data_IF_344739736311
#
_entry.id   IF_344739736311
#
_cell.length_a   1.000
_cell.length_b   1.000
_cell.length_c   1.000
_cell.angle_alpha   90.00
_cell.angle_beta   90.00
_cell.angle_gamma   90.00
#
_symmetry.space_group_name_H-M   'P 1'
#
loop_
_entity.id
_entity.type
_entity.pdbx_description
1 polymer ?
#
# COMPACT_ATOMS: atom_id res chain seq x y z
N UNK A 1 13.11 50.39 42.19
CA UNK A 1 11.86 49.00 42.18
C UNK A 1 11.81 48.36 41.03
N UNK A 2 12.21 47.02 41.10
CA UNK A 2 12.26 46.44 39.72
C UNK A 2 10.87 46.21 39.11
N UNK A 3 10.79 46.00 38.17
CA UNK A 3 9.80 45.55 37.41
C UNK A 3 9.45 43.89 37.52
N UNK A 4 8.46 43.80 37.55
CA UNK A 4 8.38 41.61 37.44
C UNK A 4 8.61 41.27 36.02
N UNK A 5 9.70 40.40 35.94
CA UNK A 5 9.75 40.04 34.24
C UNK A 5 8.53 39.08 34.52
N UNK A 6 8.18 38.63 33.11
CA UNK A 6 7.24 37.78 32.46
C UNK A 6 7.54 36.92 33.18
N UNK A 7 7.16 35.68 33.88
CA UNK A 7 7.31 34.06 33.81
C UNK A 7 7.48 33.38 32.93
N UNK A 8 8.59 32.57 32.89
CA UNK A 8 9.76 31.53 31.80
C UNK A 8 8.71 30.30 31.53
N UNK A 9 7.50 30.39 32.28
CA UNK A 9 6.49 29.22 31.92
C UNK A 9 5.71 29.09 30.81
N UNK A 10 5.59 30.39 29.92
CA UNK A 10 4.12 30.94 28.96
C UNK A 10 4.72 30.68 27.43
N UNK A 11 5.79 29.98 26.68
CA UNK A 11 5.77 29.48 25.64
C UNK A 11 5.53 27.67 25.42
N UNK A 12 4.75 27.46 24.73
CA UNK A 12 4.36 26.61 24.10
C UNK A 12 5.23 25.67 23.63
N UNK A 13 4.94 24.24 23.97
CA UNK A 13 6.38 23.20 22.94
C UNK A 13 6.94 23.54 21.49
N UNK A 14 5.88 23.86 20.75
CA UNK A 14 5.27 24.15 19.78
C UNK A 14 5.33 25.63 19.30
N UNK A 15 6.02 26.38 18.41
CA UNK A 15 5.13 27.55 18.30
C UNK A 15 4.37 27.74 16.95
N UNK A 16 3.39 27.93 16.66
CA UNK A 16 1.92 27.90 16.15
C UNK A 16 2.36 28.70 14.85
N UNK A 17 3.02 28.03 13.74
CA UNK A 17 3.05 28.95 12.11
C UNK A 17 1.57 29.81 11.74
N UNK A 18 0.89 29.57 12.56
CA UNK A 18 -0.26 30.42 11.94
C UNK A 18 -0.83 31.40 13.45
N UNK A 19 -1.19 32.64 12.86
CA UNK A 19 -1.85 33.21 13.84
C UNK A 19 -3.03 33.30 14.37
N UNK A 20 -3.05 33.61 15.48
CA UNK A 20 -4.27 33.01 16.24
C UNK A 20 -5.71 32.83 15.84
N UNK A 21 -6.04 33.81 14.43
CA UNK A 21 -7.35 33.87 14.44
C UNK A 21 -7.56 32.34 12.84
N UNK A 22 -6.92 31.62 13.00
CA UNK A 22 -7.33 30.48 12.04
C UNK A 22 -7.40 28.80 12.95
N UNK A 23 -7.42 28.76 13.98
CA UNK A 23 -7.21 26.94 14.66
C UNK A 23 -8.78 26.61 14.21
N UNK A 24 -9.85 27.58 14.54
CA UNK A 24 -10.83 26.94 14.75
C UNK A 24 -11.62 26.64 12.84
N UNK A 25 -10.74 27.77 11.63
CA UNK A 25 -11.14 27.24 10.50
C UNK A 25 -10.33 26.46 9.58
N UNK A 26 -9.45 25.62 10.55
CA UNK A 26 -9.04 24.63 9.80
C UNK A 26 -9.53 23.23 9.39
N UNK A 27 -9.53 22.07 8.71
CA UNK A 27 -10.20 21.66 7.89
C UNK A 27 -10.11 20.80 9.04
N UNK A 28 -9.25 20.60 9.70
CA UNK A 28 -9.34 19.20 10.88
C UNK A 28 -9.99 19.16 12.03
N UNK A 29 -9.75 20.87 12.60
CA UNK A 29 -10.48 20.98 14.13
C UNK A 29 -12.15 21.52 13.56
N UNK A 30 -12.44 21.63 12.28
CA UNK A 30 -14.00 21.73 11.60
C UNK A 30 -14.40 20.13 11.95
N UNK A 31 -13.66 19.11 11.29
CA UNK A 31 -13.47 17.82 11.37
C UNK A 31 -13.98 16.71 12.62
N UNK A 32 -13.03 17.67 13.45
CA UNK A 32 -12.89 16.76 14.90
C UNK A 32 -14.60 17.67 16.00
N UNK A 33 -14.57 19.07 15.63
CA UNK A 33 -16.16 19.61 16.12
C UNK A 33 -17.21 18.65 15.82
N UNK A 34 -16.96 18.78 14.63
CA UNK A 34 -18.48 17.76 13.55
C UNK A 34 -18.87 16.40 14.28
N UNK A 35 -17.53 15.78 14.87
CA UNK A 35 -17.99 14.32 15.37
C UNK A 35 -18.51 14.51 16.64
N UNK A 36 -18.20 15.47 17.62
CA UNK A 36 -18.47 15.99 18.84
C UNK A 36 -20.14 16.36 18.92
N UNK A 37 -20.75 16.01 20.11
CA UNK A 37 -21.97 16.20 20.22
C UNK A 37 -21.98 17.82 20.84
N UNK A 38 -23.34 18.39 19.84
CA UNK A 38 -23.78 20.03 20.09
C UNK A 38 -22.99 20.57 21.25
N UNK A 39 -23.46 20.98 22.40
CA UNK A 39 -23.14 20.84 23.80
C UNK A 39 -21.56 21.10 23.92
N UNK A 40 -20.92 20.40 23.43
CA UNK A 40 -19.10 19.77 23.53
C UNK A 40 -19.09 21.14 22.18
N UNK A 41 -19.27 21.61 21.56
CA UNK A 41 -18.64 21.94 20.30
C UNK A 41 -17.83 23.45 20.41
N UNK A 42 -18.45 23.90 21.27
CA UNK A 42 -17.92 25.11 21.65
C UNK A 42 -17.51 24.94 23.67
N UNK A 43 -17.19 23.71 24.14
CA UNK A 43 -16.64 24.07 25.12
C UNK A 43 -14.90 23.78 25.04
N UNK A 44 -14.60 23.59 23.69
CA UNK A 44 -13.04 23.51 23.72
C UNK A 44 -12.62 24.84 22.91
N UNK A 45 -11.40 25.15 24.03
CA UNK A 45 -10.43 26.21 23.95
C UNK A 45 -10.00 26.45 22.79
N UNK A 46 -9.21 27.44 22.17
CA UNK A 46 -8.07 27.40 20.80
C UNK A 46 -6.76 26.93 21.04
N UNK A 47 -5.96 26.95 22.40
CA UNK A 47 -5.38 26.53 23.01
C UNK A 47 -5.20 24.51 22.73
N UNK A 48 -6.84 24.42 23.21
CA UNK A 48 -6.96 23.16 23.38
C UNK A 48 -7.02 22.04 22.21
N UNK A 49 -7.86 23.13 21.21
CA UNK A 49 -8.00 22.78 19.84
C UNK A 49 -6.14 22.69 19.09
N UNK A 50 -5.51 23.47 19.28
CA UNK A 50 -4.41 23.28 18.76
C UNK A 50 -3.55 22.86 19.08
N UNK A 51 -3.43 22.29 20.66
CA UNK A 51 -2.76 20.76 21.75
C UNK A 51 -3.26 19.60 20.31
N UNK A 52 -4.50 19.73 20.61
CA UNK A 52 -5.37 18.55 19.39
C UNK A 52 -5.02 18.28 18.71
N UNK A 53 -4.36 19.63 17.73
CA UNK A 53 -4.11 19.38 16.31
C UNK A 53 -2.91 18.73 15.95
N UNK A 54 -1.51 19.38 17.54
CA UNK A 54 -0.18 19.09 17.61
C UNK A 54 -0.30 17.35 17.70
N UNK A 55 -1.08 16.95 18.53
CA UNK A 55 -1.27 15.27 18.52
C UNK A 55 -1.41 14.64 17.41
N UNK A 56 -2.62 15.15 16.97
CA UNK A 56 -3.56 14.44 15.88
C UNK A 56 -3.47 14.76 14.63
N UNK A 57 -2.55 16.01 13.99
CA UNK A 57 -2.46 16.72 12.96
C UNK A 57 -0.86 16.01 12.26
N UNK A 58 -0.07 15.71 12.90
CA UNK A 58 1.41 14.80 12.68
C UNK A 58 0.99 13.62 12.70
N UNK A 59 -0.23 12.95 12.54
CA UNK A 59 -0.61 11.58 12.86
C UNK A 59 -1.31 11.40 11.68
N UNK A 60 -0.79 12.68 10.66
CA UNK A 60 -1.51 12.44 9.18
C UNK A 60 -2.12 10.90 9.17
N UNK A 61 -3.00 10.32 8.96
CA UNK A 61 -4.02 9.22 8.58
C UNK A 61 -3.13 8.70 7.20
N UNK A 62 -2.12 7.31 7.39
CA UNK A 62 -1.12 6.75 6.32
C UNK A 62 -1.96 6.25 5.81
N UNK A 63 -2.77 7.44 4.64
CA UNK A 63 -3.61 6.95 3.65
C UNK A 63 -2.55 5.66 2.73
N UNK A 64 -2.85 4.25 2.94
CA UNK A 64 -1.97 3.46 2.40
C UNK A 64 -2.72 3.24 1.01
N UNK A 65 -1.65 3.88 0.21
CA UNK A 65 -2.33 4.17 -1.39
C UNK A 65 -2.90 2.95 -1.78
N UNK A 66 -3.08 1.72 -1.68
CA UNK A 66 -3.48 0.50 -1.39
C UNK A 66 -3.92 0.01 -0.54
N UNK A 67 -4.76 -0.49 0.27
CA UNK A 67 -5.88 -0.96 1.15
C UNK A 67 -7.30 -1.84 0.24
N UNK A 68 -6.51 -2.58 0.15
CA UNK A 68 -7.30 -3.63 -0.60
C UNK A 68 -7.95 -4.58 0.47
N UNK A 69 -9.29 -4.87 0.66
CA UNK A 69 -9.74 -6.09 1.89
C UNK A 69 -10.88 -6.29 1.24
N UNK A 70 -10.68 -7.90 1.06
CA UNK A 70 -11.87 -8.63 0.64
C UNK A 70 -12.54 -9.68 1.44
N UNK A 71 -13.07 -10.45 1.24
CA UNK A 71 -13.56 -12.07 1.66
C UNK A 71 -14.02 -12.61 0.18
N UNK A 72 -13.31 -13.88 0.19
CA UNK A 72 -13.18 -14.97 -0.80
C UNK A 72 -13.40 -16.39 0.32
N UNK A 73 -14.80 -16.60 -0.62
CA UNK A 73 -15.37 -18.09 -0.63
C UNK A 73 -14.94 -19.00 -1.07
N UNK A 74 -14.30 -20.08 -0.33
CA UNK A 74 -13.47 -20.95 -0.86
C UNK A 74 -13.85 -21.83 0.15
N UNK A 75 -14.19 -23.22 -1.76
CA UNK A 75 -14.89 -24.65 -0.54
C UNK A 75 -15.60 -24.62 0.54
N UNK A 76 -16.50 -23.42 0.91
CA UNK A 76 -17.85 -23.54 1.81
C UNK A 76 -17.29 -22.24 2.70
N UNK A 77 -15.89 -22.36 2.94
CA UNK A 77 -15.60 -21.66 3.64
C UNK A 77 -15.32 -19.54 3.59
N UNK A 78 -15.29 -18.64 4.79
CA UNK A 78 -14.96 -17.45 4.41
C UNK A 78 -13.79 -17.20 5.05
N UNK A 79 -12.96 -16.82 3.32
CA UNK A 79 -11.54 -16.47 4.03
C UNK A 79 -11.26 -14.75 4.09
N UNK A 80 -11.15 -14.15 5.36
CA UNK A 80 -10.52 -13.03 5.07
C UNK A 80 -9.56 -12.12 4.66
N UNK A 81 -9.33 -11.58 3.59
CA UNK A 81 -7.77 -10.80 3.44
C UNK A 81 -7.42 -9.69 3.21
N UNK A 82 -6.47 -8.79 3.65
CA UNK A 82 -6.31 -7.54 3.49
C UNK A 82 -5.05 -7.65 3.00
N UNK A 83 -4.62 -7.00 1.89
CA UNK A 83 -3.34 -6.43 1.06
C UNK A 83 -2.75 -5.27 1.34
N UNK A 84 -2.47 -4.55 2.07
CA UNK A 84 -1.52 -3.41 2.32
C UNK A 84 -0.48 -3.06 1.44
N UNK A 85 -0.71 -2.57 0.37
CA UNK A 85 0.89 -1.74 -0.35
C UNK A 85 0.81 -0.49 -0.17
N UNK A 86 1.98 -0.08 0.25
CA UNK A 86 2.61 1.72 0.30
C UNK A 86 4.04 1.43 0.31
N UNK A 87 4.44 2.90 -0.37
CA UNK A 87 5.67 3.03 -0.11
C UNK A 87 6.56 3.13 1.70
N UNK A 88 6.88 2.11 1.92
CA UNK A 88 7.92 1.84 2.99
C UNK A 88 9.09 2.82 3.24
N UNK A 89 8.81 3.90 4.10
CA UNK A 89 10.02 5.05 4.81
C UNK A 89 10.47 4.68 5.21
N UNK A 90 10.59 3.40 6.10
CA UNK A 90 11.27 2.96 7.45
C UNK A 90 12.64 2.15 6.71
N UNK A 91 13.42 1.98 7.32
CA UNK A 91 14.48 1.26 7.02
C UNK A 91 14.03 -0.32 7.43
N UNK A 92 14.08 -1.26 6.28
CA UNK A 92 13.66 -2.33 6.72
C UNK A 92 14.47 -3.68 7.05
N UNK A 93 13.32 -3.61 8.17
CA UNK A 93 13.97 -4.86 9.32
C UNK A 93 14.28 -6.05 8.43
N UNK A 94 15.40 -6.54 8.77
CA UNK A 94 16.46 -7.62 8.34
C UNK A 94 15.24 -8.88 7.56
N UNK A 95 14.03 -9.06 8.21
CA UNK A 95 13.41 -10.22 7.96
C UNK A 95 12.43 -9.72 6.76
N UNK A 96 12.25 -8.83 6.39
CA UNK A 96 11.47 -8.02 5.71
C UNK A 96 12.33 -7.85 4.29
N UNK A 97 13.39 -7.82 4.18
CA UNK A 97 14.43 -7.38 2.76
C UNK A 97 14.21 -9.16 2.49
N UNK A 98 14.60 -9.71 3.15
CA UNK A 98 14.62 -11.24 2.89
C UNK A 98 13.05 -11.91 2.26
N UNK A 99 12.10 -11.45 2.84
CA UNK A 99 10.82 -11.63 2.09
C UNK A 99 10.81 -11.31 1.32
N UNK A 100 10.88 -9.83 0.70
CA UNK A 100 10.93 -9.01 -0.43
C UNK A 100 12.16 -9.45 -1.68
N UNK A 101 13.07 -10.56 -1.00
CA UNK A 101 14.23 -11.10 -2.10
C UNK A 101 13.85 -12.08 -2.63
N UNK A 102 13.25 -12.65 -1.94
CA UNK A 102 12.34 -14.60 -1.97
C UNK A 102 11.41 -14.01 -3.11
N UNK A 103 10.47 -13.02 -2.51
CA UNK A 103 9.71 -12.53 -3.41
C UNK A 103 9.65 -12.65 -4.99
N UNK A 104 10.64 -11.49 -5.40
CA UNK A 104 11.46 -11.05 -6.32
C UNK A 104 12.13 -12.45 -7.13
N UNK A 105 12.72 -13.57 -6.12
CA UNK A 105 13.80 -14.37 -6.83
C UNK A 105 12.40 -15.21 -7.61
N UNK A 106 10.93 -15.82 -7.02
CA UNK A 106 10.23 -16.14 -7.14
C UNK A 106 9.81 -16.40 -8.42
N UNK A 107 9.18 -14.52 -8.67
CA UNK A 107 8.91 -14.01 -9.68
C UNK A 107 9.89 -14.38 -11.48
N UNK A 108 10.95 -13.75 -10.59
CA UNK A 108 11.68 -13.92 -11.82
C UNK A 108 12.00 -15.76 -12.21
N UNK A 109 11.94 -16.61 -11.15
CA UNK A 109 12.01 -17.92 -11.70
C UNK A 109 10.71 -18.57 -12.12
N UNK A 110 9.98 -17.96 -12.32
CA UNK A 110 8.60 -18.34 -12.76
C UNK A 110 8.22 -17.74 -14.18
N UNK A 111 8.94 -16.66 -14.00
CA UNK A 111 8.83 -15.74 -15.63
C UNK A 111 10.09 -16.72 -16.48
N UNK A 112 11.06 -16.96 -15.87
CA UNK A 112 12.05 -18.23 -16.70
C UNK A 112 11.50 -18.98 -17.54
N UNK A 113 10.64 -20.14 -16.23
CA UNK A 113 10.41 -20.97 -16.01
C UNK A 113 9.32 -21.26 -17.50
N UNK A 114 8.37 -20.19 -17.50
CA UNK A 114 7.04 -19.90 -18.23
C UNK A 114 7.90 -19.47 -19.81
N UNK A 115 9.54 -18.15 -20.01
CA UNK A 115 9.58 -18.27 -20.77
C UNK A 115 10.46 -19.47 -21.70
N UNK A 116 10.84 -20.02 -20.78
CA UNK A 116 11.72 -21.08 -21.34
C UNK A 116 10.41 -22.26 -22.11
N UNK A 117 9.66 -22.49 -21.08
CA UNK A 117 8.30 -23.53 -21.93
C UNK A 117 7.67 -22.91 -22.89
N UNK A 118 7.60 -21.41 -23.34
CA UNK A 118 7.20 -21.06 -24.18
C UNK A 118 8.32 -21.08 -25.12
N UNK A 119 9.40 -21.23 -24.96
CA UNK A 119 10.43 -21.29 -25.97
C UNK A 119 10.33 -22.81 -26.75
N UNK A 120 10.39 -23.59 -25.66
CA UNK A 120 10.33 -24.93 -26.48
C UNK A 120 8.74 -25.05 -27.12
N UNK A 121 7.79 -24.75 -26.67
CA UNK A 121 6.61 -24.81 -27.80
C UNK A 121 6.66 -24.04 -29.46
N UNK A 122 7.17 -22.62 -29.37
CA UNK A 122 7.83 -22.51 -30.71
C UNK A 122 8.88 -23.41 -31.33
N UNK A 123 9.96 -23.76 -30.35
CA UNK A 123 10.88 -24.76 -31.16
C UNK A 123 10.36 -26.24 -31.74
N UNK A 124 9.53 -26.09 -30.65
CA UNK A 124 8.77 -27.51 -31.11
C UNK A 124 7.69 -27.28 -32.51
N UNK A 125 6.88 -26.18 -32.61
CA UNK A 125 6.10 -25.81 -33.55
C UNK A 125 7.54 -25.39 -35.09
N UNK A 126 7.95 -24.97 -35.35
CA UNK A 126 8.70 -24.61 -35.92
C UNK A 126 9.45 -25.92 -36.55
N UNK A 127 10.21 -27.07 -35.71
CA UNK A 127 10.47 -28.26 -35.99
C UNK A 127 9.66 -29.08 -36.43
N UNK A 128 8.55 -29.02 -36.42
CA UNK A 128 7.26 -29.53 -36.65
C UNK A 128 6.53 -28.80 -38.46
N UNK A 129 6.60 -27.76 -38.35
CA UNK A 129 6.31 -26.67 -39.32
C UNK A 129 7.96 -27.49 -40.78
N UNK A 130 9.06 -27.19 -39.84
CA UNK A 130 10.14 -27.94 -40.97
C UNK A 130 9.74 -29.77 -41.24
N UNK A 131 9.22 -30.41 -40.97
CA UNK A 131 8.70 -31.68 -41.29
C UNK A 131 9.89 -32.86 -40.73
N UNK A 132 10.67 -32.40 -39.89
CA UNK A 132 11.78 -33.09 -39.11
C UNK A 132 11.29 -33.61 -38.20
N UNK A 133 11.29 -35.42 -38.76
CA UNK A 133 10.77 -36.11 -37.64
C UNK A 133 12.24 -36.53 -36.90
N UNK A 134 12.11 -36.46 -35.56
CA UNK A 134 13.13 -36.96 -34.49
C UNK A 134 12.32 -38.18 -33.91
N UNK A 135 11.04 -38.38 -33.72
CA UNK A 135 10.84 -39.71 -33.34
C UNK A 135 9.59 -40.25 -33.96
N UNK A 136 10.03 -41.44 -35.22
CA UNK A 136 8.88 -42.12 -35.66
C UNK A 136 7.61 -42.09 -34.70
N UNK A 137 6.71 -42.06 -35.57
CA UNK A 137 5.35 -42.23 -34.60
C UNK A 137 4.96 -41.96 -33.34
N UNK A 138 5.18 -40.43 -32.80
CA UNK A 138 5.16 -40.05 -31.62
C UNK A 138 4.84 -38.23 -31.88
N UNK A 139 4.10 -37.83 -32.07
CA UNK A 139 3.60 -36.07 -32.18
C UNK A 139 2.86 -36.12 -31.37
N UNK A 140 3.40 -34.69 -30.34
CA UNK A 140 2.52 -34.03 -29.11
C UNK A 140 1.17 -34.18 -29.79
N UNK A 141 0.63 -34.00 -31.27
CA UNK A 141 -0.63 -32.86 -31.68
C UNK A 141 -0.80 -31.38 -31.88
N UNK A 142 0.43 -31.05 -30.89
CA UNK A 142 -0.01 -29.16 -30.68
C UNK A 142 -0.07 -28.85 -32.24
N UNK A 143 0.68 -29.19 -33.30
CA UNK A 143 1.03 -28.78 -34.24
C UNK A 143 -0.40 -28.91 -34.84
N UNK A 144 -0.86 -29.90 -35.02
CA UNK A 144 -2.36 -30.45 -35.84
C UNK A 144 -3.58 -29.66 -34.91
N UNK A 145 -3.44 -29.52 -33.28
CA UNK A 145 -4.64 -28.28 -32.89
C UNK A 145 -4.02 -27.11 -33.49
N UNK A 146 -2.60 -26.17 -33.20
CA UNK A 146 -2.51 -24.73 -34.31
C UNK A 146 -2.84 -24.50 -35.21
N UNK A 147 -2.85 -25.83 -36.34
CA UNK A 147 -3.26 -25.66 -37.99
C UNK A 147 -4.80 -25.91 -37.87
N UNK A 148 -5.49 -26.29 -37.26
CA UNK A 148 -7.05 -26.63 -36.58
C UNK A 148 -7.73 -25.01 -35.83
N UNK A 149 -7.10 -24.49 -35.61
CA UNK A 149 -7.40 -23.32 -35.22
C UNK A 149 -6.70 -21.83 -35.62
N UNK A 150 -6.10 -21.94 -36.73
CA UNK A 150 -5.82 -21.20 -37.78
C UNK A 150 -6.96 -20.10 -39.08
#
# INVERSE_FOLDING_TARGET
MESPQPGRDEQAPYPSPFGADAVRQDAFTQGLLERLPEHLRDSFSDEQLEALRGIFGTRSWVRHRLDLRGTLKLFGNHYYFAILAGRNKRNLSRPQQNLSLAAKAALITLFLVFSAAVGLVILYLLKSALGIDLIPGFSFGLWDWFKANL
#
